data_IF_417736635023
#
_entry.id   IF_417736635023
#
_cell.length_a   1.000
_cell.length_b   1.000
_cell.length_c   1.000
_cell.angle_alpha   90.00
_cell.angle_beta   90.00
_cell.angle_gamma   90.00
#
_symmetry.space_group_name_H-M   'P 1'
#
loop_
_entity.id
_entity.type
_entity.pdbx_description
1 polymer ?
#
# COMPACT_ATOMS: atom_id res chain seq x y z
N UNK A 1 -9.03 11.67 -6.03
CA UNK A 1 -8.10 11.31 -4.84
C UNK A 1 -8.71 10.10 -4.32
N UNK A 2 -7.89 9.00 -4.21
CA UNK A 2 -8.40 7.75 -3.74
C UNK A 2 -8.71 8.13 -1.79
N UNK A 3 -9.84 7.35 -1.46
CA UNK A 3 -10.57 7.90 -0.61
C UNK A 3 -10.11 8.23 1.11
N UNK A 4 -8.97 7.32 1.15
CA UNK A 4 -7.86 7.99 2.35
C UNK A 4 -7.19 8.81 2.46
N UNK A 5 -7.00 9.39 1.37
CA UNK A 5 -5.48 9.96 0.74
C UNK A 5 -5.62 11.66 1.25
N UNK A 6 -6.58 12.22 1.81
CA UNK A 6 -7.13 13.00 2.50
C UNK A 6 -6.14 14.24 3.95
N UNK A 7 -6.15 15.10 3.88
CA UNK A 7 -5.59 15.88 5.55
C UNK A 7 -6.04 15.51 6.61
N UNK A 8 -7.51 14.76 6.71
CA UNK A 8 -7.91 14.45 7.94
C UNK A 8 -8.81 13.01 7.43
N UNK A 9 -7.70 12.29 7.48
CA UNK A 9 -8.39 10.67 6.94
C UNK A 9 -9.41 10.21 8.21
N UNK A 10 -9.95 9.51 8.64
CA UNK A 10 -11.24 8.73 8.67
C UNK A 10 -10.71 7.73 9.26
N UNK A 11 -10.42 7.15 10.49
CA UNK A 11 -9.80 5.88 11.20
C UNK A 11 -11.05 4.78 10.27
N UNK A 12 -10.07 3.25 9.69
CA UNK A 12 -11.02 2.48 9.16
C UNK A 12 -11.42 2.03 10.32
N UNK A 13 -11.01 1.78 11.39
CA UNK A 13 -11.06 0.80 12.69
C UNK A 13 -12.02 1.29 13.32
N UNK A 14 -12.28 2.64 13.94
CA UNK A 14 -12.72 3.04 15.07
C UNK A 14 -12.92 4.24 15.07
N UNK A 15 -13.41 5.23 13.61
CA UNK A 15 -14.37 6.12 13.11
C UNK A 15 -13.00 7.67 13.56
N UNK A 16 -12.50 7.03 14.26
CA UNK A 16 -11.54 8.83 14.83
C UNK A 16 -10.65 9.28 13.65
N UNK A 17 -11.11 10.62 13.63
CA UNK A 17 -11.02 11.78 12.62
C UNK A 17 -9.23 12.21 13.67
N UNK A 18 -8.27 11.72 12.57
CA UNK A 18 -6.91 11.84 13.52
C UNK A 18 -6.31 10.87 13.34
N UNK A 19 -5.45 10.60 11.97
CA UNK A 19 -4.03 9.78 12.03
C UNK A 19 -2.74 11.12 11.27
N UNK A 20 -1.71 10.25 12.15
CA UNK A 20 -0.21 11.25 11.95
C UNK A 20 0.24 9.59 10.21
N UNK A 21 0.92 10.76 9.17
CA UNK A 21 1.04 10.24 8.04
C UNK A 21 2.89 10.22 8.76
N UNK A 22 2.77 8.46 7.87
CA UNK A 22 4.29 8.12 8.55
C UNK A 22 5.02 7.36 6.50
N UNK A 23 5.91 8.02 6.35
CA UNK A 23 6.83 7.26 5.40
C UNK A 23 7.19 5.86 5.70
N UNK A 24 7.00 4.98 4.57
CA UNK A 24 7.62 3.17 5.22
C UNK A 24 8.52 3.24 3.78
N UNK A 25 10.08 2.80 4.00
CA UNK A 25 10.76 3.09 2.88
C UNK A 25 10.50 1.39 2.20
N UNK A 26 10.56 1.22 1.39
CA UNK A 26 10.60 -0.12 0.68
C UNK A 26 11.39 -1.46 1.57
N UNK A 27 11.46 -2.65 1.19
CA UNK A 27 11.96 -3.70 2.27
C UNK A 27 11.14 -4.94 1.41
N UNK A 28 12.81 -5.39 1.06
CA UNK A 28 12.53 -7.07 0.67
C UNK A 28 11.47 -7.99 1.62
N UNK A 29 11.74 -9.26 0.69
CA UNK A 29 10.90 -10.27 1.38
C UNK A 29 11.21 -10.94 2.53
N UNK A 30 10.64 -11.33 3.39
CA UNK A 30 10.90 -11.53 4.32
C UNK A 30 10.85 -13.06 5.17
N UNK A 31 12.00 -13.81 5.05
CA UNK A 31 11.37 -15.26 5.19
C UNK A 31 12.06 -15.54 6.42
N UNK A 32 11.44 -16.43 6.96
CA UNK A 32 11.64 -17.27 8.49
C UNK A 32 13.56 -17.28 8.58
N UNK A 33 14.03 -17.60 9.80
CA UNK A 33 15.90 -17.65 9.37
C UNK A 33 15.85 -18.69 10.34
N UNK A 34 15.18 -19.79 10.03
CA UNK A 34 15.38 -21.44 10.14
C UNK A 34 14.87 -21.62 9.20
N UNK A 35 14.52 -21.10 8.02
CA UNK A 35 14.00 -22.02 6.23
C UNK A 35 13.59 -20.66 5.71
N UNK A 36 14.90 -20.12 5.47
CA UNK A 36 14.54 -18.80 4.11
C UNK A 36 13.68 -19.42 2.47
N UNK A 37 13.49 -20.72 2.37
CA UNK A 37 12.79 -20.98 1.34
C UNK A 37 11.35 -20.66 1.79
N UNK A 38 10.98 -20.54 3.21
CA UNK A 38 9.62 -20.00 3.49
C UNK A 38 9.44 -18.79 3.81
N UNK A 39 8.75 -17.85 3.06
CA UNK A 39 8.54 -16.80 2.81
C UNK A 39 7.32 -16.46 4.02
N UNK A 40 7.46 -15.34 4.82
CA UNK A 40 6.19 -14.59 5.62
C UNK A 40 5.94 -13.72 5.24
N UNK A 41 6.52 -13.07 4.75
CA UNK A 41 6.25 -11.43 4.43
C UNK A 41 6.74 -11.49 2.89
N UNK A 42 5.96 -10.53 2.15
CA UNK A 42 6.42 -10.52 0.22
C UNK A 42 7.21 -9.22 0.36
N UNK A 43 7.97 -9.09 -0.52
CA UNK A 43 8.72 -7.64 -0.86
C UNK A 43 6.95 -6.52 -0.86
N UNK A 44 7.61 -5.40 0.10
CA UNK A 44 6.72 -3.92 -0.03
C UNK A 44 7.62 -2.86 -0.34
N UNK A 45 6.49 -2.34 -1.62
CA UNK A 45 7.60 -1.23 -2.01
C UNK A 45 7.25 0.27 -1.27
N UNK A 46 8.33 1.22 -1.50
CA UNK A 46 7.97 2.39 -0.76
C UNK A 46 6.76 3.08 -0.67
N UNK A 47 5.87 3.05 0.44
CA UNK A 47 4.82 3.71 0.37
C UNK A 47 4.39 4.61 1.70
N UNK A 48 3.38 5.48 1.66
CA UNK A 48 2.84 6.28 2.90
C UNK A 48 2.02 5.45 3.85
N UNK A 49 1.71 5.05 5.00
CA UNK A 49 1.17 4.44 6.34
C UNK A 49 0.58 6.04 6.82
N UNK A 50 -0.88 5.78 7.37
CA UNK A 50 -1.21 5.97 8.81
C UNK A 50 -1.32 5.48 10.08
N UNK A 51 -1.35 6.02 10.68
CA UNK A 51 -1.25 5.80 11.79
C UNK A 51 -2.43 6.54 13.02
N UNK A 52 -3.28 5.81 13.35
CA UNK A 52 -4.47 6.53 14.37
C UNK A 52 -4.37 6.79 15.44
N UNK A 53 -4.32 8.06 16.35
CA UNK A 53 -4.19 8.29 17.19
C UNK A 53 -4.31 7.71 18.49
N UNK A 54 -5.88 7.98 17.77
CA UNK A 54 -6.82 7.17 18.94
C UNK A 54 -6.41 5.71 19.39
N UNK A 55 -6.82 4.92 18.27
CA UNK A 55 -6.88 3.20 18.43
C UNK A 55 -5.38 2.46 18.17
N UNK A 56 -4.88 3.40 17.81
CA UNK A 56 -3.41 2.44 17.38
C UNK A 56 -3.02 2.23 16.01
N UNK A 57 -4.00 1.95 15.09
CA UNK A 57 -4.18 0.70 13.80
C UNK A 57 -3.94 1.62 13.13
N UNK A 58 -2.95 0.96 12.21
CA UNK A 58 -2.07 1.33 10.86
C UNK A 58 -2.40 0.94 9.76
N UNK A 59 -2.56 1.37 8.87
CA UNK A 59 -3.10 1.24 7.10
C UNK A 59 -2.46 1.93 6.25
N UNK A 60 -2.31 1.46 5.14
CA UNK A 60 -1.29 1.62 4.15
C UNK A 60 -2.71 3.16 3.23
N UNK A 61 -2.29 3.99 2.68
CA UNK A 61 -2.98 5.06 1.84
C UNK A 61 -2.72 4.57 0.08
N UNK A 62 -1.48 4.51 -0.49
CA UNK A 62 -0.92 4.40 -1.43
C UNK A 62 0.60 4.06 -1.26
N UNK A 63 0.88 2.83 -2.19
CA UNK A 63 2.34 2.57 -2.79
C UNK A 63 2.96 4.01 -3.78
N UNK A 64 3.76 4.45 -3.27
CA UNK A 64 4.19 5.24 -3.94
C UNK A 64 4.55 4.61 -5.67
N UNK A 65 5.34 3.66 -5.92
CA UNK A 65 5.32 3.03 -7.13
C UNK A 65 4.37 1.87 -7.84
N UNK A 66 2.90 2.66 -7.27
CA UNK A 66 1.93 1.70 -7.86
C UNK A 66 1.61 2.15 -9.42
N UNK A 67 1.74 1.46 -10.35
CA UNK A 67 0.80 2.15 -11.58
C UNK A 67 -0.93 2.50 -11.06
N UNK A 68 -0.59 3.67 -11.63
CA UNK A 68 -2.48 3.84 -11.66
C UNK A 68 -3.43 2.56 -11.95
N UNK A 69 -4.53 2.70 -11.07
CA UNK A 69 -4.87 1.79 -11.52
C UNK A 69 -6.35 2.02 -12.56
N UNK A 70 -5.82 2.82 -13.25
CA UNK A 70 -6.39 4.01 -14.61
C UNK A 70 -5.83 3.35 -15.79
N UNK A 71 -3.96 2.76 -15.72
CA UNK A 71 -3.30 2.50 -16.77
C UNK A 71 -3.43 0.80 -16.85
N UNK A 72 -3.73 0.17 -15.93
CA UNK A 72 -3.59 -1.15 -15.56
C UNK A 72 -4.56 -2.16 -16.62
N UNK A 73 -5.75 -1.26 -16.63
CA UNK A 73 -7.06 -1.75 -17.51
C UNK A 73 -7.58 -1.84 -18.82
N UNK A 74 -6.32 -1.28 -19.78
CA UNK A 74 -6.08 -1.39 -20.88
C UNK A 74 -5.54 -2.89 -21.77
N UNK A 75 -6.36 -3.92 -22.19
CA UNK A 75 -5.90 -4.76 -22.61
C UNK A 75 -4.95 -4.34 -24.07
N UNK A 76 -3.74 -5.02 -24.06
CA UNK A 76 -3.10 -4.75 -25.17
C UNK A 76 -3.47 -5.59 -26.80
N UNK A 77 -4.44 -4.83 -27.15
CA UNK A 77 -5.01 -5.32 -28.59
C UNK A 77 -3.79 -5.21 -29.63
N UNK A 78 -3.03 -6.23 -29.47
CA UNK A 78 -2.47 -6.76 -30.65
C UNK A 78 -2.77 -7.43 -31.89
N UNK A 79 -3.10 -6.02 -32.64
CA UNK A 79 -3.67 -6.32 -34.26
C UNK A 79 -2.38 -6.84 -34.90
N UNK A 80 -2.38 -7.99 -35.16
CA UNK A 80 -1.14 -8.25 -36.38
C UNK A 80 -1.71 -8.23 -38.11
N UNK A 81 -1.70 -7.67 -38.58
CA UNK A 81 -1.81 -7.63 -39.64
C UNK A 81 -1.04 -8.03 -40.96
N UNK A 82 -1.65 -9.40 -41.12
CA UNK A 82 -0.98 -10.32 -42.28
C UNK A 82 -1.83 -10.93 -43.50
#
# INVERSE_FOLDING_TARGET
MPPYSGLEPTCPKCGWIGASLQYREARGPIALPWNTAYVVDVARPERLARHCQSCGFHWDEAPLDAPSVLEAALPAEGGQAR
#
